data_IF_017871588250
#
_entry.id   IF_017871588250
#
_cell.length_a   1.000
_cell.length_b   1.000
_cell.length_c   1.000
_cell.angle_alpha   90.00
_cell.angle_beta   90.00
_cell.angle_gamma   90.00
#
_symmetry.space_group_name_H-M   'P 1'
#
loop_
_entity.id
_entity.type
_entity.pdbx_description
1 polymer ?
#
# COMPACT_ATOMS: atom_id res chain seq x y z
N UNK A 1 -5.84 -12.57 -33.71
CA UNK A 1 -4.33 -13.14 -33.25
C UNK A 1 -4.66 -13.51 -31.43
N UNK A 2 -4.43 -14.65 -31.31
CA UNK A 2 -4.24 -15.07 -29.67
C UNK A 2 -3.43 -14.37 -29.07
N UNK A 3 -3.52 -13.46 -28.01
CA UNK A 3 -2.39 -12.77 -27.19
C UNK A 3 -1.54 -13.82 -26.34
N UNK A 4 -0.50 -13.55 -26.07
CA UNK A 4 0.29 -14.82 -25.30
C UNK A 4 0.23 -14.43 -23.76
N UNK A 5 0.20 -12.63 -23.70
CA UNK A 5 0.29 -12.16 -22.78
C UNK A 5 -0.34 -10.82 -22.45
N UNK A 6 -0.55 -10.61 -21.01
CA UNK A 6 -1.21 -9.06 -20.73
C UNK A 6 0.35 -8.62 -20.00
N UNK A 7 -0.08 -7.33 -20.22
CA UNK A 7 0.66 -6.65 -18.89
C UNK A 7 0.17 -5.46 -17.68
N UNK A 8 0.53 -5.70 -16.57
CA UNK A 8 -0.53 -5.14 -15.76
C UNK A 8 0.57 -4.88 -14.60
N UNK A 9 0.56 -3.03 -14.28
CA UNK A 9 1.38 -2.40 -13.35
C UNK A 9 0.69 -2.38 -11.90
N UNK A 10 0.87 -2.88 -11.25
CA UNK A 10 0.49 -3.53 -9.84
C UNK A 10 0.55 -2.34 -8.87
N UNK A 11 2.27 -1.20 -9.33
CA UNK A 11 2.05 -0.20 -7.89
C UNK A 11 1.09 0.60 -8.58
N UNK A 12 0.95 1.15 -9.81
CA UNK A 12 -0.22 1.68 -10.46
C UNK A 12 -1.73 1.55 -9.57
N UNK A 13 -1.67 0.26 -9.92
CA UNK A 13 -3.07 0.00 -9.01
C UNK A 13 -3.58 0.49 -7.92
N UNK A 14 -2.25 0.06 -7.04
CA UNK A 14 -1.68 0.25 -5.68
C UNK A 14 -2.33 1.73 -5.34
N UNK A 15 -1.34 2.85 -6.31
CA UNK A 15 -1.43 4.09 -6.27
C UNK A 15 -2.55 4.70 -7.01
N UNK A 16 -3.05 4.86 -8.25
CA UNK A 16 -4.31 4.73 -8.87
C UNK A 16 -5.47 4.55 -8.55
N UNK A 17 -5.80 3.77 -7.98
CA UNK A 17 -7.00 3.02 -7.75
C UNK A 17 -7.86 4.00 -6.65
N UNK A 18 -9.55 3.77 -6.27
CA UNK A 18 -10.32 4.56 -5.69
C UNK A 18 -9.85 3.89 -3.93
N UNK A 19 -9.67 2.75 -3.81
CA UNK A 19 -9.21 1.85 -2.93
C UNK A 19 -7.96 1.69 -2.53
N UNK A 20 -6.98 2.10 -3.29
CA UNK A 20 -5.02 2.39 -2.80
C UNK A 20 -4.97 3.69 -2.42
N UNK A 21 -5.89 5.03 -3.46
CA UNK A 21 -5.85 6.22 -2.36
C UNK A 21 -6.60 6.32 -0.92
N UNK A 22 -7.65 5.62 -0.94
CA UNK A 22 -8.00 5.69 0.33
C UNK A 22 -7.28 4.95 1.42
N UNK A 23 -6.59 3.49 0.70
CA UNK A 23 -6.07 3.27 2.20
C UNK A 23 -4.62 3.99 2.46
N UNK A 24 -3.80 4.66 1.33
CA UNK A 24 -3.10 5.61 1.84
C UNK A 24 -3.20 6.67 2.57
N UNK A 25 -4.47 7.41 2.25
CA UNK A 25 -5.32 8.24 3.67
C UNK A 25 -5.34 7.77 5.04
N UNK A 26 -5.98 6.55 4.75
CA UNK A 26 -6.03 5.83 6.17
C UNK A 26 -4.51 5.80 6.78
N UNK A 27 -3.54 5.07 6.32
CA UNK A 27 -2.00 4.89 6.63
C UNK A 27 -1.24 6.29 7.09
N UNK A 28 -2.22 7.46 5.99
CA UNK A 28 -1.32 8.60 6.55
C UNK A 28 -1.74 9.32 7.80
N UNK A 29 -3.34 8.89 8.11
CA UNK A 29 -4.06 9.00 9.12
C UNK A 29 -3.59 8.61 10.35
N UNK A 30 -2.83 7.31 10.27
CA UNK A 30 -2.44 6.70 11.21
C UNK A 30 -0.96 7.03 11.72
N UNK A 31 -0.20 7.40 10.88
CA UNK A 31 0.98 7.82 11.46
C UNK A 31 1.07 9.15 11.63
N UNK A 32 0.48 9.79 11.15
CA UNK A 32 0.56 11.53 11.93
C UNK A 32 -0.09 11.41 12.97
N UNK A 33 -1.07 10.45 13.42
CA UNK A 33 -1.75 10.33 14.64
C UNK A 33 -0.59 10.13 15.92
N UNK A 34 -0.17 9.07 15.19
CA UNK A 34 0.65 8.37 16.13
C UNK A 34 2.23 9.19 16.56
N UNK A 35 2.41 9.78 15.36
CA UNK A 35 3.92 10.63 15.38
C UNK A 35 3.78 11.73 16.44
N UNK A 36 2.06 12.15 16.36
CA UNK A 36 2.01 13.57 17.41
C UNK A 36 2.09 12.67 18.85
N UNK A 37 1.46 11.41 18.81
CA UNK A 37 1.87 11.25 20.45
C UNK A 37 2.90 10.98 20.67
N UNK A 38 3.49 9.97 19.66
CA UNK A 38 5.26 10.25 19.90
C UNK A 38 5.84 11.54 20.48
N UNK A 39 5.63 12.58 19.70
CA UNK A 39 6.06 14.21 19.85
C UNK A 39 5.74 14.00 21.21
N UNK A 40 4.13 14.37 21.50
CA UNK A 40 4.12 14.47 23.05
C UNK A 40 4.65 13.90 23.80
N UNK A 41 5.06 12.56 24.28
CA UNK A 41 5.63 11.71 24.61
C UNK A 41 7.03 12.53 25.28
N UNK A 42 7.63 12.91 23.84
CA UNK A 42 9.13 13.35 23.78
C UNK A 42 9.41 14.41 24.56
N UNK A 43 8.06 15.39 24.46
CA UNK A 43 7.99 16.74 25.69
C UNK A 43 7.71 16.73 26.82
N UNK A 44 7.15 15.51 26.82
CA UNK A 44 6.81 14.99 28.89
C UNK A 44 7.64 14.75 29.20
N UNK A 45 8.61 14.04 28.82
CA UNK A 45 9.70 13.52 28.81
C UNK A 45 10.96 14.68 29.39
N UNK A 46 11.11 15.41 28.44
CA UNK A 46 11.76 16.66 28.58
C UNK A 46 11.45 17.50 30.09
N UNK A 47 10.56 17.57 29.99
CA UNK A 47 9.88 18.30 31.24
C UNK A 47 10.51 17.52 33.17
N UNK A 48 10.74 16.16 32.82
CA UNK A 48 11.41 15.57 34.17
C UNK A 48 12.92 15.72 33.92
N UNK A 49 12.91 15.06 35.60
CA UNK A 49 14.28 15.28 35.50
C UNK A 49 15.08 13.91 35.90
N UNK A 50 16.37 13.75 36.17
CA UNK A 50 16.90 12.27 36.42
C UNK A 50 16.60 11.16 35.69
N UNK A 51 16.33 9.97 36.46
CA UNK A 51 15.58 8.10 36.48
C UNK A 51 14.40 8.70 35.10
N UNK A 52 13.67 9.40 36.09
CA UNK A 52 12.41 9.76 35.36
C UNK A 52 12.18 9.95 33.71
N UNK A 53 12.89 11.27 33.52
CA UNK A 53 13.38 11.26 31.86
C UNK A 53 13.77 10.66 31.03
N UNK A 54 14.82 9.63 31.55
CA UNK A 54 15.24 9.13 31.21
C UNK A 54 14.59 7.44 30.40
N UNK A 55 13.64 7.02 31.69
CA UNK A 55 12.23 6.42 31.75
C UNK A 55 11.51 6.76 30.37
N UNK A 56 10.92 8.03 30.78
CA UNK A 56 10.09 8.61 29.45
C UNK A 56 10.96 8.51 28.19
N UNK A 57 11.81 8.52 27.95
CA UNK A 57 12.26 8.46 26.67
C UNK A 57 12.56 7.02 26.00
N UNK A 58 13.11 6.28 26.73
CA UNK A 58 12.71 4.68 26.73
C UNK A 58 11.26 4.42 25.92
N UNK A 59 10.65 5.08 27.06
CA UNK A 59 8.88 4.30 26.40
C UNK A 59 8.36 5.54 25.00
N UNK A 60 9.10 6.48 25.12
CA UNK A 60 8.73 7.19 23.64
C UNK A 60 9.66 6.38 22.44
N UNK A 61 10.41 6.17 22.61
CA UNK A 61 11.11 4.93 21.99
C UNK A 61 10.34 3.82 21.63
N UNK A 62 10.16 3.07 22.54
CA UNK A 62 8.99 2.33 22.47
C UNK A 62 8.02 2.44 21.26
N UNK A 63 7.15 3.66 21.54
CA UNK A 63 5.75 3.69 21.37
C UNK A 63 6.30 4.20 19.75
N UNK A 64 7.12 4.78 19.60
CA UNK A 64 7.87 4.59 18.18
C UNK A 64 7.98 4.12 17.24
N UNK A 65 8.61 2.73 17.89
CA UNK A 65 9.17 1.36 17.11
C UNK A 65 7.56 0.02 17.04
N UNK A 66 6.62 0.79 17.73
CA UNK A 66 5.54 0.15 17.95
C UNK A 66 4.35 0.37 16.93
N UNK A 67 4.46 1.88 16.59
CA UNK A 67 4.19 2.97 15.63
C UNK A 67 4.55 2.19 14.16
N UNK A 68 5.64 2.41 13.65
CA UNK A 68 6.65 1.57 12.85
C UNK A 68 6.12 0.03 12.98
N UNK A 69 5.70 -0.78 13.72
CA UNK A 69 5.36 -1.83 13.56
C UNK A 69 3.86 -1.98 12.70
N UNK A 70 3.07 -1.34 13.21
CA UNK A 70 1.56 -0.94 12.88
C UNK A 70 1.42 -0.74 11.89
N UNK A 71 2.35 0.71 11.20
CA UNK A 71 2.27 1.06 10.03
C UNK A 71 2.63 -0.16 9.31
N UNK A 72 3.62 -0.50 8.90
CA UNK A 72 4.21 -1.79 8.34
C UNK A 72 3.10 -3.08 8.00
N UNK A 73 2.42 -3.23 9.08
CA UNK A 73 1.34 -4.53 8.96
C UNK A 73 0.32 -3.70 8.44
N UNK A 74 -0.26 -2.33 8.81
CA UNK A 74 -1.40 -1.62 7.88
C UNK A 74 -1.00 -1.84 6.37
N UNK A 75 0.29 -1.26 6.12
CA UNK A 75 0.34 -1.59 4.61
C UNK A 75 0.34 -2.32 4.24
N UNK A 76 0.83 -4.23 4.64
CA UNK A 76 0.93 -4.92 4.52
C UNK A 76 -0.91 -5.49 3.88
N UNK A 77 -1.24 -5.43 5.00
CA UNK A 77 -2.61 -5.50 4.97
C UNK A 77 -3.53 -5.49 3.90
N UNK A 78 -3.80 -3.72 3.42
CA UNK A 78 -3.97 -2.98 2.77
C UNK A 78 -3.77 -3.36 1.41
N UNK A 79 -2.54 -3.67 1.37
CA UNK A 79 -1.38 -4.29 -0.26
C UNK A 79 -2.07 -5.71 -0.53
N UNK A 80 -1.86 -6.68 0.25
CA UNK A 80 -3.35 -8.07 0.57
C UNK A 80 -4.42 -7.50 0.35
N UNK A 81 -5.20 -7.39 0.57
CA UNK A 81 -6.71 -6.83 0.35
C UNK A 81 -7.05 -6.55 -0.92
N UNK A 82 -6.59 -5.48 -1.48
CA UNK A 82 -6.40 -4.97 -2.49
C UNK A 82 -5.61 -5.71 -4.33
N UNK A 83 -4.80 -6.80 -3.74
CA UNK A 83 -4.20 -7.58 -4.69
C UNK A 83 -5.54 -8.32 -4.77
N UNK A 84 -5.97 -9.23 -3.59
CA UNK A 84 -7.04 -9.99 -3.69
C UNK A 84 -8.27 -9.21 -4.38
N UNK A 85 -8.44 -8.06 -4.25
CA UNK A 85 -9.69 -7.83 -5.25
C UNK A 85 -9.32 -7.53 -6.70
N UNK A 86 -8.06 -7.35 -6.87
CA UNK A 86 -8.00 -7.03 -8.01
C UNK A 86 -7.83 -8.33 -9.16
N UNK A 87 -7.01 -9.60 -8.29
CA UNK A 87 -6.54 -10.79 -8.48
C UNK A 87 -7.78 -11.35 -9.69
N UNK A 88 -9.40 -11.38 -9.32
CA UNK A 88 -10.08 -12.19 -9.93
C UNK A 88 -10.72 -11.15 -11.35
N UNK A 89 -10.25 -9.50 -11.29
CA UNK A 89 -10.30 -8.74 -12.49
C UNK A 89 -9.46 -9.13 -13.12
N UNK A 90 -8.13 -9.00 -12.98
CA UNK A 90 -6.98 -9.72 -13.67
C UNK A 90 -7.63 -11.05 -14.38
N UNK A 91 -7.56 -12.22 -13.73
CA UNK A 91 -8.04 -13.41 -14.28
C UNK A 91 -8.85 -13.57 -15.77
N UNK A 92 -10.21 -12.20 -15.07
CA UNK A 92 -11.37 -12.16 -16.07
C UNK A 92 -10.77 -11.57 -17.43
N UNK A 93 -10.03 -10.93 -17.38
CA UNK A 93 -9.38 -10.01 -18.50
C UNK A 93 -8.51 -10.73 -19.16
N UNK A 94 -7.60 -11.28 -18.23
CA UNK A 94 -6.59 -12.58 -19.10
C UNK A 94 -7.16 -13.30 -20.04
N UNK A 95 -8.27 -13.82 -19.55
CA UNK A 95 -9.50 -15.16 -19.75
C UNK A 95 -10.24 -14.49 -21.34
N UNK A 96 -10.79 -13.24 -21.06
CA UNK A 96 -11.30 -12.36 -22.53
C UNK A 96 -10.28 -12.17 -23.13
N UNK A 97 -8.71 -11.72 -23.11
CA UNK A 97 -8.16 -12.00 -24.07
C UNK A 97 -6.86 -12.85 -24.39
N UNK A 98 -7.66 -14.44 -24.03
CA UNK A 98 -6.61 -15.21 -23.95
C UNK A 98 -5.50 -15.45 -24.21
N UNK A 99 -4.66 -14.44 -22.81
CA UNK A 99 -3.98 -14.25 -22.72
C UNK A 99 -3.46 -15.75 -21.60
N UNK A 100 -2.43 -15.68 -21.85
CA UNK A 100 -1.54 -17.45 -20.81
C UNK A 100 -0.81 -17.05 -19.42
N UNK A 101 -0.09 -15.71 -19.70
CA UNK A 101 0.60 -15.22 -18.95
C UNK A 101 -0.03 -13.55 -18.67
N UNK A 102 0.21 -13.01 -17.20
CA UNK A 102 0.25 -11.96 -16.86
C UNK A 102 1.99 -11.30 -16.53
N UNK A 103 2.31 -10.07 -17.07
CA UNK A 103 3.38 -9.95 -16.91
C UNK A 103 3.36 -8.36 -15.92
N UNK A 104 3.95 -7.88 -14.51
CA UNK A 104 4.31 -7.00 -14.16
C UNK A 104 4.55 -5.51 -15.26
N UNK A 105 4.23 -4.71 -14.76
CA UNK A 105 5.18 -3.88 -15.83
C UNK A 105 6.19 -3.24 -15.55
N UNK A 106 7.30 -3.37 -14.53
CA UNK A 106 8.06 -3.40 -14.23
C UNK A 106 9.44 -3.87 -15.09
N UNK A 107 8.81 -5.15 -15.26
CA UNK A 107 9.69 -6.28 -15.69
C UNK A 107 9.52 -6.32 -17.42
N UNK A 108 9.02 -5.13 -17.74
CA UNK A 108 8.76 -5.09 -18.99
C UNK A 108 9.26 -3.38 -19.86
N UNK A 109 9.98 -3.18 -20.58
CA UNK A 109 10.82 -2.50 -20.72
C UNK A 109 10.29 -1.88 -22.13
N UNK A 110 8.98 -2.61 -22.95
CA UNK A 110 8.72 -1.89 -23.93
C UNK A 110 7.32 -2.98 -23.93
N UNK A 111 5.90 -2.49 -24.25
CA UNK A 111 4.90 -3.05 -24.64
C UNK A 111 3.34 -2.25 -25.82
N UNK A 112 2.93 -3.01 -26.73
CA UNK A 112 2.27 -1.85 -27.31
C UNK A 112 0.72 -1.54 -26.44
N UNK A 113 0.25 -1.07 -26.51
CA UNK A 113 -0.51 0.06 -25.18
C UNK A 113 -1.68 -0.91 -25.43
N UNK A 114 -2.49 -1.99 -26.36
CA UNK A 114 -3.25 -2.42 -26.11
C UNK A 114 -3.13 -4.25 -25.46
N UNK A 115 -2.57 -4.23 -24.87
CA UNK A 115 -1.53 -5.29 -24.05
C UNK A 115 -1.78 -4.95 -22.62
N UNK A 116 -1.28 -3.88 -22.46
CA UNK A 116 -1.27 -3.17 -21.32
C UNK A 116 -2.80 -2.64 -20.57
N UNK A 117 -2.98 -3.36 -19.48
CA UNK A 117 -4.58 -3.16 -19.15
C UNK A 117 -4.68 -2.56 -17.76
N UNK A 118 -3.60 -2.07 -17.37
CA UNK A 118 -3.72 -1.64 -16.08
C UNK A 118 -5.21 -0.77 -15.57
N UNK A 119 -4.85 0.53 -16.66
CA UNK A 119 -5.96 1.52 -16.71
C UNK A 119 -7.71 0.68 -16.49
N UNK A 120 -7.91 -0.56 -16.78
CA UNK A 120 -9.12 -1.43 -16.90
C UNK A 120 -9.11 -1.47 -15.97
N UNK A 121 -8.31 -2.46 -15.61
CA UNK A 121 -8.40 -3.10 -13.67
C UNK A 121 -8.70 -2.00 -13.14
N UNK A 122 -7.85 -0.65 -12.78
CA UNK A 122 -8.37 0.20 -12.08
C UNK A 122 -9.98 0.65 -12.07
N UNK A 123 -10.42 0.71 -13.06
CA UNK A 123 -11.57 0.85 -13.67
C UNK A 123 -12.67 0.28 -13.24
N UNK A 124 -12.66 -0.78 -13.55
CA UNK A 124 -13.02 -2.23 -12.95
C UNK A 124 -13.03 -2.67 -11.12
N UNK A 125 -12.01 -1.98 -10.63
CA UNK A 125 -11.65 -2.38 -9.77
C UNK A 125 -13.05 -1.02 -8.47
N UNK A 126 -12.81 0.24 -9.33
CA UNK A 126 -13.31 1.34 -8.39
C UNK A 126 -14.65 0.85 -8.96
N UNK A 127 -15.70 0.54 -9.40
CA UNK A 127 -16.74 -0.52 -9.74
C UNK A 127 -17.31 -1.18 -8.61
N UNK A 128 -16.71 -2.00 -7.93
CA UNK A 128 -16.88 -2.99 -7.34
C UNK A 128 -16.76 -2.48 -5.37
#
# INVERSE_FOLDING_TARGET
MSLEFIVIDLARILDESAQGRAAARELAGLWQSGEADVRAMIRAAEAQQGESRDAGFREAAAAEQSLNNRVDAARRDAREALLDRARPIIASLAAERQARVVLDADAVLACPSEFELTDRVIELLDQS
#
